data_IF_092812133727
#
_entry.id   IF_092812133727
#
_cell.length_a   1.000
_cell.length_b   1.000
_cell.length_c   1.000
_cell.angle_alpha   90.00
_cell.angle_beta   90.00
_cell.angle_gamma   90.00
#
_symmetry.space_group_name_H-M   'P 1'
#
loop_
_entity.id
_entity.type
_entity.pdbx_description
1 polymer ?
#
# COMPACT_ATOMS: atom_id res chain seq x y z
N UNK A 1 1.17 -0.14 -16.76
CA UNK A 1 0.05 0.49 -17.08
C UNK A 1 -0.66 0.24 -16.14
N UNK A 2 -1.70 0.98 -15.15
CA UNK A 2 -2.34 0.76 -14.12
C UNK A 2 -3.58 -0.41 -14.26
N UNK A 3 -3.54 -0.96 -13.32
CA UNK A 3 -4.70 -2.02 -13.35
C UNK A 3 -6.53 -1.50 -13.09
N UNK A 4 -6.74 -0.16 -13.12
CA UNK A 4 -8.05 0.41 -12.53
C UNK A 4 -7.59 0.90 -10.99
N UNK A 5 -9.23 1.69 -10.80
CA UNK A 5 -9.50 1.42 -9.29
C UNK A 5 -9.18 0.74 -8.61
N UNK A 6 -8.86 0.76 -7.46
CA UNK A 6 -8.58 -0.20 -6.33
C UNK A 6 -9.61 -0.99 -6.14
N UNK A 7 -11.03 -0.50 -5.99
CA UNK A 7 -12.18 -1.32 -5.37
C UNK A 7 -12.12 -2.44 -6.57
N UNK A 8 -12.24 -1.84 -8.07
CA UNK A 8 -12.36 -3.26 -9.12
C UNK A 8 -11.29 -3.87 -9.23
N UNK A 9 -9.95 -3.77 -8.74
CA UNK A 9 -9.11 -4.70 -9.00
C UNK A 9 -8.95 -5.51 -7.55
N UNK A 10 -9.73 -5.18 -6.52
CA UNK A 10 -9.99 -5.88 -5.33
C UNK A 10 -10.86 -7.15 -5.34
N UNK A 11 -12.14 -6.41 -6.06
CA UNK A 11 -13.11 -7.36 -6.36
C UNK A 11 -12.68 -8.29 -7.57
N UNK A 12 -12.40 -8.10 -8.71
CA UNK A 12 -11.83 -8.99 -9.29
C UNK A 12 -10.58 -10.09 -9.19
N UNK A 13 -9.60 -9.42 -8.73
CA UNK A 13 -8.56 -10.23 -7.92
C UNK A 13 -7.89 -10.59 -6.48
N UNK A 14 -8.83 -9.79 -5.79
CA UNK A 14 -8.39 -9.90 -4.37
C UNK A 14 -8.39 -11.15 -3.67
N UNK A 15 -9.60 -12.07 -4.18
CA UNK A 15 -9.48 -13.90 -3.42
C UNK A 15 -8.87 -14.64 -4.12
N UNK A 16 -8.39 -13.98 -5.05
CA UNK A 16 -7.07 -15.43 -6.19
C UNK A 16 -6.09 -15.46 -5.47
N UNK A 17 -5.52 -16.38 -5.96
CA UNK A 17 -3.95 -16.88 -5.72
C UNK A 17 -3.59 -16.92 -7.06
N UNK A 18 -3.25 -15.97 -7.95
CA UNK A 18 -2.49 -15.44 -8.76
C UNK A 18 -1.02 -16.41 -8.88
N UNK A 19 -0.43 -16.64 -7.90
CA UNK A 19 1.19 -16.92 -8.20
C UNK A 19 0.75 -18.50 -7.92
N UNK A 20 -0.13 -18.94 -7.63
CA UNK A 20 -0.54 -20.56 -7.37
C UNK A 20 0.56 -21.13 -6.68
N UNK A 21 0.59 -20.57 -4.93
CA UNK A 21 1.34 -20.91 -4.09
C UNK A 21 0.70 -21.50 -3.07
N UNK A 22 -0.47 -21.45 -3.39
CA UNK A 22 -1.52 -21.94 -2.01
C UNK A 22 -1.91 -20.84 -1.05
N UNK A 23 -1.03 -19.46 -1.45
CA UNK A 23 -1.46 -18.21 -0.58
C UNK A 23 -2.05 -17.50 -1.31
N UNK A 24 -2.91 -16.61 -0.44
CA UNK A 24 -3.58 -15.27 -1.22
C UNK A 24 -2.19 -14.02 -0.49
N UNK A 25 -2.05 -13.14 -1.12
CA UNK A 25 -0.73 -12.42 -0.37
C UNK A 25 -1.28 -11.50 -0.97
N UNK A 26 -1.66 -9.85 -0.47
CA UNK A 26 -2.63 -8.65 -0.62
C UNK A 26 -1.92 -7.78 -0.39
N UNK A 27 -0.13 -7.52 -0.74
CA UNK A 27 0.27 -6.23 -0.03
C UNK A 27 0.27 -5.06 0.27
N UNK A 28 -0.26 -4.30 1.04
CA UNK A 28 -0.22 -2.76 1.06
C UNK A 28 1.00 -1.85 1.13
N UNK A 29 1.59 -1.18 0.71
CA UNK A 29 2.70 -0.69 0.32
C UNK A 29 2.92 0.71 0.69
N UNK A 30 2.84 1.18 2.01
CA UNK A 30 2.37 2.58 2.24
C UNK A 30 3.96 3.27 3.31
N UNK A 31 3.85 4.75 2.96
CA UNK A 31 5.54 5.28 3.59
C UNK A 31 5.47 6.81 2.58
N UNK A 32 6.41 7.41 2.48
CA UNK A 32 6.96 8.44 2.90
C UNK A 32 6.56 9.10 1.05
N UNK A 33 5.48 10.53 0.87
CA UNK A 33 6.14 11.07 -0.08
C UNK A 33 7.08 11.39 -0.52
N UNK A 34 7.86 11.19 0.03
CA UNK A 34 9.10 12.25 -0.16
C UNK A 34 10.72 11.18 -0.89
N UNK A 35 10.06 9.79 -0.37
CA UNK A 35 11.25 8.82 -0.62
C UNK A 35 11.38 8.41 -1.98
N UNK A 36 12.72 8.71 -3.19
CA UNK A 36 12.33 8.31 -3.74
C UNK A 36 14.07 7.18 -4.31
N UNK A 37 14.37 6.99 -3.33
CA UNK A 37 15.62 5.62 -3.19
C UNK A 37 15.12 4.69 -3.83
N UNK A 38 15.04 4.48 -4.98
CA UNK A 38 14.75 2.95 -5.30
C UNK A 38 15.07 1.79 -4.96
N UNK A 39 16.77 1.74 -5.00
CA UNK A 39 17.71 0.56 -5.04
C UNK A 39 17.28 0.56 -3.27
N UNK A 40 17.25 1.05 -2.62
CA UNK A 40 16.84 0.90 -1.14
C UNK A 40 15.56 0.17 -1.33
N UNK A 41 14.41 0.76 -1.64
CA UNK A 41 13.09 0.52 -1.29
C UNK A 41 12.71 -1.25 -1.97
N UNK A 42 13.98 -1.54 -3.46
CA UNK A 42 13.59 -2.97 -3.53
C UNK A 42 14.08 -3.64 -3.28
N UNK A 43 15.41 -3.33 -2.10
CA UNK A 43 16.16 -3.97 -1.15
C UNK A 43 15.33 -4.60 0.11
N UNK A 44 14.64 -3.53 0.61
CA UNK A 44 13.39 -4.11 1.32
C UNK A 44 11.94 -4.70 0.67
N UNK A 45 11.72 -4.67 0.01
CA UNK A 45 10.77 -4.95 -0.55
C UNK A 45 11.28 -7.07 -0.81
N UNK A 46 12.29 -7.01 -1.49
CA UNK A 46 13.09 -8.18 -1.55
C UNK A 46 12.94 -9.22 -0.47
N UNK A 47 13.17 -8.15 0.72
CA UNK A 47 13.52 -8.94 2.00
C UNK A 47 12.43 -9.58 2.52
N UNK A 48 11.58 -8.51 2.37
CA UNK A 48 10.10 -9.16 2.88
C UNK A 48 9.22 -10.49 2.13
N UNK A 49 9.79 -10.21 0.99
CA UNK A 49 9.64 -11.80 -0.27
C UNK A 49 10.14 -13.02 0.18
N UNK A 50 11.57 -12.59 0.77
CA UNK A 50 12.04 -14.14 1.46
C UNK A 50 11.32 -14.85 2.28
N UNK A 51 10.84 -13.63 3.30
CA UNK A 51 10.32 -14.29 4.58
C UNK A 51 8.97 -14.44 4.40
N UNK A 52 8.08 -13.70 3.60
CA UNK A 52 6.59 -14.08 3.48
C UNK A 52 6.22 -14.44 2.17
N UNK A 53 6.58 -14.64 1.50
CA UNK A 53 6.32 -15.20 -0.24
C UNK A 53 5.95 -14.02 -1.26
N UNK A 54 5.73 -14.42 -2.19
CA UNK A 54 6.07 -13.55 -3.26
C UNK A 54 3.83 -13.13 -3.52
N UNK A 55 4.19 -11.19 -3.53
CA UNK A 55 2.54 -10.62 -3.31
C UNK A 55 1.56 -10.95 -4.82
N UNK A 56 0.55 -12.01 -4.61
CA UNK A 56 -0.08 -11.76 -5.89
C UNK A 56 -0.97 -10.35 -5.91
N UNK A 57 -0.64 -9.42 -5.32
CA UNK A 57 -1.35 -8.12 -5.54
C UNK A 57 -0.85 -6.90 -4.50
N UNK A 58 -0.30 -5.86 -5.48
CA UNK A 58 0.13 -4.72 -4.43
C UNK A 58 -1.21 -3.79 -4.26
N UNK A 59 -1.14 -3.15 -3.12
CA UNK A 59 -2.00 -2.42 -2.54
C UNK A 59 -1.68 -0.70 -2.82
N UNK A 60 -1.99 0.30 -3.09
CA UNK A 60 -1.29 1.57 -2.88
C UNK A 60 -2.33 2.30 -2.61
N UNK A 61 -1.88 3.68 -2.09
CA UNK A 61 -3.00 5.09 -2.38
C UNK A 61 -2.74 6.45 -3.07
N UNK A 62 -1.56 5.79 -4.33
CA UNK A 62 -1.95 6.48 -5.06
C UNK A 62 -0.75 7.90 -5.40
N UNK A 63 -0.40 7.74 -4.33
CA UNK A 63 0.93 9.33 -3.60
C UNK A 63 1.80 8.97 -4.24
N UNK A 64 3.11 9.71 -4.25
CA UNK A 64 4.22 9.87 -5.15
C UNK A 64 5.04 9.10 -3.46
N UNK A 65 6.52 9.49 -3.80
CA UNK A 65 7.79 8.25 -3.04
C UNK A 65 7.16 7.23 -3.23
N UNK A 66 7.31 6.82 -1.85
CA UNK A 66 6.83 5.67 -1.70
C UNK A 66 5.88 4.26 -2.22
N UNK A 67 4.39 5.14 -2.50
CA UNK A 67 3.59 4.59 -3.44
C UNK A 67 3.50 3.99 -4.60
N UNK A 68 4.79 5.78 -5.28
CA UNK A 68 5.19 5.58 -6.55
C UNK A 68 6.19 4.35 -6.73
N UNK A 69 7.00 4.39 -6.40
CA UNK A 69 8.18 2.89 -6.26
C UNK A 69 7.24 2.07 -6.42
N UNK A 70 6.35 1.62 -5.53
CA UNK A 70 5.63 0.60 -5.13
C UNK A 70 4.92 -0.34 -6.48
N UNK A 71 4.49 0.98 -7.19
CA UNK A 71 3.48 0.97 -8.25
C UNK A 71 4.52 0.40 -9.62
N UNK A 72 5.73 1.31 -9.38
CA UNK A 72 6.60 0.92 -10.39
C UNK A 72 7.02 -0.39 -10.37
N UNK A 73 7.65 -0.96 -9.54
CA UNK A 73 7.82 -2.25 -8.55
C UNK A 73 6.62 -3.25 -9.04
N UNK A 74 5.85 -2.73 -8.69
CA UNK A 74 4.52 -3.92 -9.30
C UNK A 74 4.49 -4.58 -10.55
N UNK A 75 4.47 -3.10 -11.74
CA UNK A 75 4.48 -3.43 -13.04
C UNK A 75 5.64 -3.99 -13.80
N UNK A 76 7.09 -3.51 -13.15
CA UNK A 76 8.48 -4.06 -13.54
C UNK A 76 8.13 -6.08 -13.31
N UNK A 77 7.53 -6.00 -12.14
CA UNK A 77 7.76 -8.15 -11.58
C UNK A 77 6.26 -8.18 -11.81
N UNK A 78 5.48 -7.34 -13.24
CA UNK A 78 4.52 -8.00 -13.21
C UNK A 78 3.42 -8.58 -12.37
N UNK A 79 3.35 -7.78 -11.07
CA UNK A 79 1.89 -8.14 -10.41
C UNK A 79 0.80 -6.73 -10.17
N UNK A 80 -0.37 -7.56 -10.49
CA UNK A 80 -1.48 -6.45 -10.56
C UNK A 80 -1.34 -5.55 -9.41
N UNK A 81 -1.95 -3.97 -9.51
CA UNK A 81 -1.90 -2.80 -8.32
C UNK A 81 -3.53 -2.50 -8.57
N UNK A 82 -3.43 -2.47 -6.83
CA UNK A 82 -5.03 -2.03 -7.04
C UNK A 82 -4.45 -0.76 -6.57
N UNK A 83 -5.20 0.42 -7.07
CA UNK A 83 -4.88 2.08 -6.62
C UNK A 83 -5.95 2.47 -5.72
N UNK A 84 -5.83 2.84 -4.72
CA UNK A 84 -6.60 3.49 -3.76
C UNK A 84 -6.45 4.91 -3.97
N UNK A 85 -7.73 5.72 -3.95
CA UNK A 85 -7.20 7.40 -4.31
C UNK A 85 -8.43 8.10 -3.85
N UNK A 86 -8.47 8.83 -3.29
CA UNK A 86 -9.99 9.18 -2.17
C UNK A 86 -9.98 10.66 -3.10
N UNK A 87 -9.19 11.39 -3.88
CA UNK A 87 -9.20 12.46 -5.08
C UNK A 87 -9.41 12.16 -5.90
N UNK A 88 -9.46 10.93 -6.64
CA UNK A 88 -9.92 10.37 -7.75
C UNK A 88 -11.53 9.65 -7.60
N UNK A 89 -12.06 9.51 -6.03
CA UNK A 89 -13.24 9.26 -5.98
C UNK A 89 -14.43 10.23 -5.73
N UNK A 90 -13.53 11.07 -5.30
CA UNK A 90 -14.44 12.43 -4.41
C UNK A 90 -13.29 13.55 -4.37
N UNK A 91 -13.51 14.53 -5.30
CA UNK A 91 -12.47 15.91 -5.25
C UNK A 91 -12.85 16.20 -3.97
N UNK A 92 -13.89 16.31 -3.72
CA UNK A 92 -14.73 17.38 -2.22
C UNK A 92 -14.15 16.57 -0.94
N UNK A 93 -13.82 15.09 -0.88
CA UNK A 93 -13.65 14.53 0.19
C UNK A 93 -12.38 14.74 0.13
N UNK A 94 -11.24 14.49 -0.87
CA UNK A 94 -10.00 14.72 -0.90
C UNK A 94 -9.59 16.74 0.40
N UNK A 95 -10.17 17.50 -0.33
CA UNK A 95 -10.23 18.58 0.43
C UNK A 95 -10.70 18.42 1.97
N UNK A 96 -11.56 17.31 2.33
CA UNK A 96 -11.96 18.09 3.74
C UNK A 96 -11.25 17.26 4.34
N UNK A 97 -10.55 15.88 3.75
CA UNK A 97 -9.45 15.41 4.48
C UNK A 97 -8.31 16.15 4.52
N UNK A 98 -8.28 16.84 3.92
CA UNK A 98 -7.02 17.65 3.32
C UNK A 98 -6.15 18.23 5.14
N UNK A 99 -7.27 18.88 5.75
CA UNK A 99 -6.83 18.96 7.36
C UNK A 99 -6.57 18.17 8.57
N UNK A 100 -6.53 17.08 8.09
CA UNK A 100 -6.55 15.70 9.01
C UNK A 100 -5.88 14.78 8.76
N UNK A 101 -4.96 14.85 8.46
CA UNK A 101 -4.19 13.78 7.78
C UNK A 101 -3.78 13.02 8.74
N UNK A 102 -3.68 13.10 10.24
CA UNK A 102 -3.51 12.05 11.23
C UNK A 102 -4.82 11.27 11.85
N UNK A 103 -5.92 11.78 11.09
CA UNK A 103 -7.27 11.25 11.85
C UNK A 103 -7.02 9.85 10.29
N UNK A 104 -7.99 9.04 10.77
CA UNK A 104 -8.43 7.57 9.65
C UNK A 104 -9.26 8.30 8.83
N UNK A 105 -9.13 8.18 7.33
CA UNK A 105 -10.49 8.29 6.58
C UNK A 105 -10.60 6.58 5.08
N UNK A 106 -11.63 7.14 4.54
CA UNK A 106 -11.93 6.00 4.12
C UNK A 106 -10.87 5.47 3.08
N UNK A 107 -10.01 6.26 2.83
CA UNK A 107 -8.54 6.15 1.87
C UNK A 107 -8.10 4.87 3.09
N UNK A 108 -7.96 4.93 4.12
CA UNK A 108 -7.15 4.67 5.31
C UNK A 108 -7.95 2.70 4.90
N UNK A 109 -9.06 3.25 5.74
CA UNK A 109 -10.41 1.87 5.64
C UNK A 109 -10.45 0.90 4.84
N UNK A 110 -10.81 1.84 3.09
CA UNK A 110 -10.28 1.00 2.47
C UNK A 110 -8.65 -0.35 1.88
N UNK A 111 -7.85 0.50 2.06
CA UNK A 111 -6.47 -0.04 2.38
C UNK A 111 -6.45 -1.32 3.46
N UNK A 112 -7.01 -0.92 4.73
CA UNK A 112 -7.00 -1.99 5.78
C UNK A 112 -7.34 -2.86 5.59
N UNK A 113 -8.89 -3.13 4.76
CA UNK A 113 -9.84 -3.88 4.51
C UNK A 113 -9.64 -4.69 3.78
N UNK A 114 -8.41 -4.68 2.11
CA UNK A 114 -8.28 -5.30 1.38
C UNK A 114 -6.71 -5.70 1.37
N UNK A 115 -5.99 -5.61 2.58
CA UNK A 115 -4.96 -6.15 2.35
C UNK A 115 -5.29 -7.33 3.36
N UNK A 116 -3.32 -8.10 3.25
CA UNK A 116 -4.16 -9.31 4.24
C UNK A 116 -2.75 -9.06 4.91
N UNK A 117 -1.49 -8.33 4.53
CA UNK A 117 0.01 -7.67 4.93
C UNK A 117 0.47 -6.59 4.74
N UNK A 118 1.19 -5.40 5.32
CA UNK A 118 1.49 -4.45 5.22
C UNK A 118 3.10 -4.13 5.16
N UNK A 119 3.43 -3.53 4.69
CA UNK A 119 4.94 -3.23 4.59
C UNK A 119 5.11 -1.43 4.54
N UNK A 120 5.07 -1.01 5.30
CA UNK A 120 5.09 0.24 5.73
C UNK A 120 6.73 0.83 6.28
N UNK A 121 7.02 1.79 5.18
CA UNK A 121 7.93 2.96 5.12
C UNK A 121 8.10 4.27 5.68
N UNK A 122 7.66 4.58 6.60
CA UNK A 122 7.46 5.96 7.21
C UNK A 122 8.78 6.69 7.28
N UNK A 123 9.19 7.79 7.43
CA UNK A 123 9.70 8.99 7.41
C UNK A 123 9.25 9.78 8.74
N UNK A 124 10.17 10.80 9.05
CA UNK A 124 9.63 11.61 10.62
C UNK A 124 8.96 12.35 10.23
N UNK A 125 8.00 12.52 9.15
CA UNK A 125 6.90 13.07 8.74
C UNK A 125 6.03 12.75 8.30
N UNK A 126 5.75 11.48 8.02
CA UNK A 126 5.09 10.42 7.62
C UNK A 126 3.43 10.42 8.23
N UNK A 127 3.05 11.47 8.58
CA UNK A 127 1.87 11.16 9.72
C UNK A 127 0.87 10.39 9.10
N UNK A 128 0.44 10.03 7.89
CA UNK A 128 -0.82 9.81 7.32
C UNK A 128 -0.44 7.79 7.78
N UNK A 129 1.10 8.17 7.12
CA UNK A 129 1.82 5.91 7.36
C UNK A 129 1.14 6.03 8.44
N UNK A 130 1.95 6.55 9.49
CA UNK A 130 1.78 6.32 11.12
C UNK A 130 0.26 5.89 11.24
N UNK A 131 -0.79 6.79 11.19
CA UNK A 131 -1.86 6.63 11.53
C UNK A 131 -2.53 4.82 10.79
N UNK A 132 -1.84 4.36 9.36
CA UNK A 132 -2.10 3.28 9.05
C UNK A 132 -1.50 2.36 9.55
N UNK A 133 -0.33 2.39 10.36
CA UNK A 133 0.86 1.52 10.99
C UNK A 133 -0.59 1.39 12.50
N UNK A 134 -0.58 2.50 12.92
CA UNK A 134 -1.27 2.20 14.55
C UNK A 134 -2.86 1.40 13.86
N UNK A 135 -3.70 1.66 13.09
CA UNK A 135 -4.89 1.18 12.64
C UNK A 135 -4.69 -0.68 12.12
N UNK A 136 -3.64 -0.52 11.92
CA UNK A 136 -2.83 -2.01 11.57
C UNK A 136 -2.25 -2.92 12.31
N UNK A 137 -1.89 -2.49 13.78
CA UNK A 137 -1.78 -2.77 14.57
C UNK A 137 -3.11 -3.45 15.98
N UNK A 138 -3.95 -2.34 15.69
CA UNK A 138 -5.06 -2.39 16.27
C UNK A 138 -6.08 -3.65 16.09
N UNK A 139 -5.86 -3.55 14.71
CA UNK A 139 -6.80 -4.81 13.52
C UNK A 139 -5.92 -5.87 13.77
N UNK A 140 -4.93 -5.88 14.12
CA UNK A 140 -3.81 -7.65 14.18
C UNK A 140 -3.26 -7.56 12.80
N UNK A 141 -3.27 -6.95 11.49
CA UNK A 141 -2.78 -7.07 10.45
C UNK A 141 -1.63 -6.95 10.35
N UNK A 142 -0.89 -8.25 10.27
CA UNK A 142 0.29 -8.53 9.82
C UNK A 142 1.11 -7.42 9.08
N UNK A 143 2.21 -7.09 9.63
CA UNK A 143 2.82 -5.50 9.37
C UNK A 143 4.34 -5.48 9.62
N UNK A 144 5.18 -5.24 8.40
CA UNK A 144 6.59 -4.80 8.93
C UNK A 144 6.81 -3.67 8.93
N UNK A 145 7.88 -2.67 9.40
CA UNK A 145 7.52 -1.06 9.85
C UNK A 145 9.55 -1.28 9.44
N UNK A 146 9.94 0.07 8.03
CA UNK A 146 11.15 0.68 8.23
C UNK A 146 11.18 1.72 8.04
N UNK A 147 11.74 2.55 9.03
CA UNK A 147 11.86 3.82 9.60
C UNK A 147 12.67 4.23 8.21
N UNK A 148 12.59 5.20 7.43
CA UNK A 148 13.17 5.54 6.57
C UNK A 148 13.73 7.91 7.49
N UNK A 149 14.78 8.20 6.82
CA UNK A 149 15.59 9.10 7.35
C UNK A 149 15.33 10.12 6.73
#
# INVERSE_FOLDING_TARGET
MRDGVGQDVIERLGSRDLNDDGEIINLAIVGSSRYYDYSNFESLIDSWIEMNGYPDLIIVGGASGVDYMAERWAVNNTIPVAIFSEEWDDPRRGLEDRGRPEAPNSLTEKILKSSSHILAMPSATSKWTRVVIKEAKERRIPIEIHELE
#
